data_IF_939257404603
#
_entry.id   IF_939257404603
#
_cell.length_a   1.000
_cell.length_b   1.000
_cell.length_c   1.000
_cell.angle_alpha   90.00
_cell.angle_beta   90.00
_cell.angle_gamma   90.00
#
_symmetry.space_group_name_H-M   'P 1'
#
loop_
_entity.id
_entity.type
_entity.pdbx_description
1 polymer ?
#
# COMPACT_ATOMS: atom_id res chain seq x y z
N UNK A 1 -32.12 -22.26 31.61
CA UNK A 1 -30.45 -21.90 30.99
C UNK A 1 -30.63 -22.57 30.10
N UNK A 2 -30.61 -23.89 29.57
CA UNK A 2 -30.65 -24.44 29.02
C UNK A 2 -31.33 -23.78 27.58
N UNK A 3 -32.15 -23.25 27.30
CA UNK A 3 -33.15 -22.25 25.95
C UNK A 3 -32.05 -21.12 25.51
N UNK A 4 -31.55 -20.75 26.72
CA UNK A 4 -30.45 -19.05 26.62
C UNK A 4 -29.18 -19.67 26.20
N UNK A 5 -28.64 -20.59 26.06
CA UNK A 5 -27.34 -21.44 26.15
C UNK A 5 -27.72 -21.89 24.95
N UNK A 6 -28.27 -22.63 24.29
CA UNK A 6 -29.29 -22.87 22.69
C UNK A 6 -29.25 -21.87 21.92
N UNK A 7 -29.88 -21.00 22.33
CA UNK A 7 -30.01 -19.34 21.59
C UNK A 7 -28.96 -19.18 21.49
N UNK A 8 -27.44 -18.98 22.54
CA UNK A 8 -26.28 -18.52 21.82
C UNK A 8 -25.88 -19.22 21.35
N UNK A 9 -25.75 -20.86 21.57
CA UNK A 9 -25.03 -21.60 21.04
C UNK A 9 -25.28 -20.95 18.97
N UNK A 10 -26.76 -21.17 18.26
CA UNK A 10 -27.55 -20.94 17.54
C UNK A 10 -26.59 -19.85 16.90
N UNK A 11 -26.69 -18.28 17.53
CA UNK A 11 -26.51 -17.38 17.13
C UNK A 11 -24.81 -17.45 17.13
N UNK A 12 -24.16 -17.86 17.51
CA UNK A 12 -22.62 -18.51 17.51
C UNK A 12 -22.41 -19.08 16.27
N UNK A 13 -23.24 -19.64 15.90
CA UNK A 13 -23.06 -20.60 14.96
C UNK A 13 -23.44 -20.06 12.99
N UNK A 14 -24.75 -19.29 13.51
CA UNK A 14 -24.82 -18.24 12.41
C UNK A 14 -23.72 -17.25 11.95
N UNK A 15 -23.15 -16.72 13.01
CA UNK A 15 -21.82 -15.95 12.93
C UNK A 15 -20.85 -16.17 12.16
N UNK A 16 -20.44 -17.52 12.51
CA UNK A 16 -19.15 -18.03 12.04
C UNK A 16 -19.65 -18.65 10.32
N UNK A 17 -20.56 -19.23 10.41
CA UNK A 17 -21.17 -19.75 9.28
C UNK A 17 -21.35 -18.33 8.02
N UNK A 18 -21.33 -17.57 8.72
CA UNK A 18 -21.88 -16.16 7.46
C UNK A 18 -19.81 -15.32 7.35
N UNK A 19 -19.26 -15.29 8.61
CA UNK A 19 -17.75 -14.52 8.37
C UNK A 19 -17.19 -15.61 7.98
N UNK A 20 -17.56 -16.99 8.40
CA UNK A 20 -16.24 -17.85 6.86
C UNK A 20 -16.42 -17.70 5.74
N UNK A 21 -17.56 -17.53 5.30
CA UNK A 21 -18.47 -17.09 3.80
C UNK A 21 -17.53 -16.04 3.10
N UNK A 22 -18.07 -14.98 4.05
CA UNK A 22 -17.48 -13.69 3.83
C UNK A 22 -15.56 -14.02 3.53
N UNK A 23 -14.62 -14.62 4.43
CA UNK A 23 -13.53 -14.98 4.74
C UNK A 23 -12.69 -15.66 3.20
N UNK A 24 -13.73 -16.90 2.64
CA UNK A 24 -13.39 -17.56 1.26
C UNK A 24 -13.61 -16.94 0.39
N UNK A 25 -14.85 -16.05 0.46
CA UNK A 25 -15.13 -15.14 -0.68
C UNK A 25 -13.75 -14.14 -1.04
N UNK A 26 -13.37 -13.93 0.35
CA UNK A 26 -12.06 -12.28 0.04
C UNK A 26 -10.99 -13.38 -0.44
N UNK A 27 -10.64 -14.42 -0.03
CA UNK A 27 -9.96 -15.31 -0.76
C UNK A 27 -9.84 -15.97 -1.85
N UNK A 28 -11.06 -16.05 -2.37
CA UNK A 28 -11.39 -15.86 -3.70
C UNK A 28 -10.82 -15.22 -4.82
N UNK A 29 -10.37 -16.01 -5.61
CA UNK A 29 -9.66 -14.97 -7.04
C UNK A 29 -10.39 -15.16 -7.88
N UNK A 30 -11.49 -14.24 -7.93
CA UNK A 30 -12.66 -13.89 -8.73
C UNK A 30 -11.99 -13.84 -10.53
N UNK A 31 -10.85 -14.09 -10.72
CA UNK A 31 -9.92 -13.76 -11.74
C UNK A 31 -10.13 -15.51 -12.62
N UNK A 32 -9.82 -16.27 -11.79
CA UNK A 32 -9.68 -17.93 -12.82
C UNK A 32 -11.28 -18.48 -12.81
N UNK A 33 -12.46 -17.55 -12.54
CA UNK A 33 -13.71 -17.85 -12.96
C UNK A 33 -14.15 -17.43 -14.51
N UNK A 34 -14.32 -18.17 -15.40
CA UNK A 34 -14.36 -17.40 -17.02
C UNK A 34 -16.15 -17.15 -17.30
N UNK A 35 -16.75 -17.18 -16.08
CA UNK A 35 -18.10 -16.70 -15.82
C UNK A 35 -18.36 -15.35 -15.49
N UNK A 36 -17.19 -14.60 -15.12
CA UNK A 36 -17.12 -13.27 -13.96
C UNK A 36 -16.22 -12.26 -14.48
N UNK A 37 -17.17 -11.34 -15.45
CA UNK A 37 -16.92 -10.14 -15.94
C UNK A 37 -16.35 -9.23 -14.69
N UNK A 38 -14.83 -8.37 -14.66
CA UNK A 38 -15.30 -7.45 -14.09
C UNK A 38 -16.27 -5.88 -14.08
N UNK A 39 -16.71 -5.69 -13.48
CA UNK A 39 -18.12 -4.64 -13.58
C UNK A 39 -17.52 -3.16 -13.40
N UNK A 40 -16.06 -2.96 -12.98
CA UNK A 40 -15.20 -1.61 -12.88
C UNK A 40 -13.76 -2.08 -11.96
N UNK A 41 -13.14 -1.19 -12.78
CA UNK A 41 -11.35 -1.02 -12.41
C UNK A 41 -11.40 0.46 -11.49
N UNK A 42 -12.26 0.57 -10.40
CA UNK A 42 -12.18 1.82 -9.26
C UNK A 42 -10.67 2.56 -8.85
N UNK A 43 -9.67 1.04 -8.61
CA UNK A 43 -8.43 0.64 -8.40
C UNK A 43 -7.55 1.47 -9.42
N UNK A 44 -7.75 1.53 -10.17
CA UNK A 44 -6.83 1.71 -11.71
C UNK A 44 -7.30 3.48 -11.74
N UNK A 45 -8.37 3.73 -11.65
CA UNK A 45 -8.87 4.71 -11.72
C UNK A 45 -8.81 5.68 -10.96
N UNK A 46 -8.92 5.35 -9.31
CA UNK A 46 -7.91 6.15 -8.70
C UNK A 46 -6.41 6.34 -8.68
N UNK A 47 -5.59 5.70 -8.99
CA UNK A 47 -4.14 5.43 -9.17
C UNK A 47 -4.00 6.62 -10.62
N UNK A 48 -4.99 6.67 -11.55
CA UNK A 48 -4.88 7.73 -12.42
C UNK A 48 -5.44 9.03 -12.00
N UNK A 49 -5.97 9.07 -10.88
CA UNK A 49 -6.30 10.51 -10.51
C UNK A 49 -4.89 11.01 -9.81
N UNK A 50 -4.04 10.04 -8.37
CA UNK A 50 -3.23 10.36 -8.04
C UNK A 50 -2.07 10.81 -8.83
N UNK A 51 -2.33 10.16 -10.38
CA UNK A 51 -0.82 10.19 -11.15
C UNK A 51 -1.20 11.57 -11.72
N UNK A 52 -2.45 11.82 -11.89
CA UNK A 52 -2.93 13.99 -12.51
C UNK A 52 -2.44 14.56 -11.75
N UNK A 53 -2.42 14.57 -10.31
CA UNK A 53 -2.47 15.25 -9.19
C UNK A 53 -0.73 15.55 -9.21
N UNK A 54 -0.05 14.49 -9.48
CA UNK A 54 1.06 14.33 -9.16
C UNK A 54 1.47 15.54 -10.36
N UNK A 55 1.47 15.48 -11.78
CA UNK A 55 1.57 15.95 -12.91
C UNK A 55 1.11 17.52 -12.73
N UNK A 56 0.09 17.51 -12.57
CA UNK A 56 -0.39 19.36 -11.97
C UNK A 56 0.72 20.07 -11.11
N UNK A 57 0.64 19.36 -9.46
CA UNK A 57 2.09 20.18 -9.14
C UNK A 57 3.33 19.67 -9.50
N UNK A 58 4.00 19.34 -10.28
CA UNK A 58 4.91 19.08 -11.16
C UNK A 58 5.01 20.26 -12.16
N UNK A 59 3.84 20.47 -13.07
CA UNK A 59 3.71 21.86 -13.93
C UNK A 59 3.29 22.89 -13.26
N UNK A 60 3.29 23.13 -11.63
CA UNK A 60 3.23 24.02 -11.06
C UNK A 60 4.19 24.85 -10.45
N UNK A 61 5.05 23.64 -9.88
CA UNK A 61 6.18 23.88 -9.57
C UNK A 61 7.40 24.50 -10.66
N UNK A 62 7.00 24.10 -11.81
CA UNK A 62 7.98 24.03 -12.97
C UNK A 62 7.88 26.11 -13.01
N UNK A 63 6.36 26.22 -12.93
CA UNK A 63 6.24 27.19 -13.47
C UNK A 63 6.57 28.50 -12.14
N UNK A 64 6.64 28.01 -11.24
CA UNK A 64 7.19 28.83 -10.11
C UNK A 64 8.52 29.06 -10.46
N UNK A 65 9.31 27.60 -10.59
CA UNK A 65 10.82 27.86 -10.72
C UNK A 65 10.90 29.13 -12.17
N UNK A 66 10.28 29.09 -13.12
CA UNK A 66 10.13 29.75 -14.46
C UNK A 66 10.54 30.95 -14.05
N UNK A 67 9.46 31.20 -12.94
CA UNK A 67 9.06 32.85 -12.75
C UNK A 67 10.31 33.31 -12.02
N UNK A 68 10.93 32.37 -11.22
CA UNK A 68 11.96 32.78 -10.77
C UNK A 68 13.10 32.85 -11.50
N UNK A 69 13.48 32.40 -11.89
CA UNK A 69 14.64 32.28 -12.94
C UNK A 69 14.72 33.04 -14.10
N UNK A 70 13.14 33.82 -14.77
CA UNK A 70 13.00 34.82 -15.32
C UNK A 70 13.13 36.34 -14.39
N UNK A 71 12.76 36.07 -13.09
CA UNK A 71 12.95 37.40 -12.27
C UNK A 71 14.46 37.57 -12.36
N UNK A 72 14.86 36.47 -11.34
CA UNK A 72 16.89 37.06 -11.66
C UNK A 72 17.48 37.10 -12.88
N UNK A 73 17.41 36.78 -13.82
CA UNK A 73 17.24 37.37 -15.50
C UNK A 73 17.60 38.14 -15.72
N UNK A 74 16.30 39.22 -15.32
CA UNK A 74 16.46 40.77 -15.31
C UNK A 74 17.28 41.90 -15.22
N UNK A 75 17.61 42.55 -16.32
CA UNK A 75 18.91 43.76 -16.02
C UNK A 75 18.35 44.67 -16.15
N UNK A 76 17.25 44.77 -14.88
CA UNK A 76 16.66 46.30 -14.50
C UNK A 76 17.84 46.78 -13.51
N UNK A 77 18.08 47.87 -14.10
CA UNK A 77 19.36 48.96 -13.04
C UNK A 77 18.66 49.73 -11.94
N UNK A 78 17.26 49.82 -11.99
CA UNK A 78 17.37 50.18 -10.29
C UNK A 78 16.77 49.06 -9.60
N UNK A 79 17.71 48.93 -8.08
CA UNK A 79 18.13 47.96 -6.86
C UNK A 79 16.73 48.02 -6.54
N UNK A 80 15.29 47.79 -6.80
CA UNK A 80 14.39 47.64 -5.90
C UNK A 80 14.54 46.52 -5.13
N UNK A 81 14.96 46.10 -3.76
CA UNK A 81 15.14 45.40 -2.87
C UNK A 81 14.51 44.06 -3.12
N UNK A 82 13.20 43.89 -3.95
CA UNK A 82 12.55 43.07 -4.14
C UNK A 82 13.17 41.72 -5.07
N UNK A 83 14.02 43.15 -5.79
CA UNK A 83 14.27 42.26 -6.98
C UNK A 83 15.65 41.13 -6.47
N UNK A 84 16.37 42.19 -5.49
CA UNK A 84 17.28 41.22 -4.83
C UNK A 84 16.91 39.92 -4.20
N UNK A 85 16.33 39.84 -3.70
CA UNK A 85 15.64 38.87 -3.19
C UNK A 85 14.91 37.80 -3.73
N UNK A 86 14.67 38.33 -5.06
CA UNK A 86 14.06 37.17 -5.90
C UNK A 86 15.33 36.40 -6.61
N UNK A 87 16.50 37.38 -6.83
CA UNK A 87 17.54 36.76 -7.42
C UNK A 87 18.58 36.45 -6.14
N UNK A 88 18.26 36.39 -4.90
CA UNK A 88 18.59 35.08 -4.08
C UNK A 88 17.91 34.01 -3.66
N UNK A 89 16.78 33.98 -3.91
CA UNK A 89 15.52 33.10 -4.00
C UNK A 89 16.16 32.01 -5.32
N UNK A 90 16.19 32.80 -6.14
CA UNK A 90 17.04 31.50 -7.37
C UNK A 90 18.09 30.86 -6.90
N UNK A 91 19.21 31.68 -6.47
CA UNK A 91 20.27 31.09 -6.27
C UNK A 91 20.08 30.05 -5.12
N UNK A 92 19.52 30.39 -3.88
CA UNK A 92 19.25 28.86 -2.86
C UNK A 92 18.70 27.76 -4.01
N UNK A 93 17.46 28.25 -4.54
CA UNK A 93 16.96 27.36 -5.51
C UNK A 93 17.74 25.90 -6.10
N UNK A 94 18.51 26.68 -6.63
CA UNK A 94 19.67 25.92 -7.36
C UNK A 94 20.50 25.64 -6.68
N UNK A 95 21.37 25.90 -5.55
CA UNK A 95 21.86 25.03 -4.39
C UNK A 95 21.23 23.89 -3.90
N UNK A 96 20.38 24.13 -3.93
CA UNK A 96 19.03 23.04 -3.06
C UNK A 96 18.86 22.05 -4.22
N UNK A 97 18.81 22.01 -5.71
CA UNK A 97 18.74 21.22 -6.70
C UNK A 97 19.86 20.18 -7.09
N UNK A 98 20.81 21.15 -6.53
CA UNK A 98 22.33 20.20 -7.27
C UNK A 98 22.38 19.43 -5.96
N UNK A 99 21.97 20.02 -4.24
CA UNK A 99 22.62 19.52 -2.88
C UNK A 99 21.13 17.99 -3.37
N UNK A 100 19.82 18.06 -3.99
CA UNK A 100 19.47 16.85 -3.61
C UNK A 100 19.45 15.98 -4.60
N UNK A 101 20.34 16.17 -5.81
CA UNK A 101 20.63 15.49 -7.10
C UNK A 101 22.30 14.68 -6.89
N UNK A 102 23.17 15.45 -5.93
CA UNK A 102 23.89 14.35 -5.25
C UNK A 102 23.83 13.56 -4.06
N UNK A 103 22.67 14.26 -3.33
CA UNK A 103 21.82 13.07 -2.35
C UNK A 103 21.55 11.72 -3.12
N UNK A 104 20.75 12.30 -4.51
CA UNK A 104 19.77 11.13 -5.04
C UNK A 104 21.41 9.96 -5.65
N UNK A 105 21.99 10.58 -5.84
CA UNK A 105 23.37 9.69 -6.67
C UNK A 105 24.25 9.06 -5.74
N UNK A 106 23.99 9.69 -4.36
CA UNK A 106 24.89 8.87 -3.16
C UNK A 106 24.28 8.04 -2.63
N UNK A 107 22.69 7.92 -2.75
CA UNK A 107 22.21 6.79 -2.17
C UNK A 107 22.02 5.32 -3.61
N UNK A 108 21.71 6.53 -4.73
CA UNK A 108 22.26 4.87 -5.70
C UNK A 108 23.36 4.11 -5.67
N UNK A 109 24.59 4.89 -5.07
CA UNK A 109 25.83 4.72 -5.27
C UNK A 109 25.63 3.77 -3.53
N UNK A 110 25.31 4.26 -2.82
CA UNK A 110 24.69 3.16 -1.42
C UNK A 110 23.97 1.51 -1.91
N UNK A 111 23.43 1.82 -2.11
CA UNK A 111 22.51 0.98 -2.61
C UNK A 111 23.46 -0.16 -3.64
N UNK A 112 24.00 0.11 -4.56
CA UNK A 112 25.23 -0.86 -5.20
C UNK A 112 25.90 -1.30 -4.76
N UNK A 113 26.43 -0.41 -3.41
CA UNK A 113 27.62 -1.03 -2.39
C UNK A 113 27.02 -2.01 -1.38
N UNK A 114 25.75 -1.86 -0.93
CA UNK A 114 25.45 -2.82 -0.09
C UNK A 114 25.51 -4.17 -0.63
N UNK A 115 24.85 -4.37 -1.78
CA UNK A 115 25.13 -5.68 -2.49
C UNK A 115 23.96 -6.63 -1.92
N UNK A 116 23.77 -8.08 -2.34
CA UNK A 116 22.88 -8.91 -1.96
C UNK A 116 22.64 -9.28 -1.20
N UNK A 117 22.71 -9.12 -0.19
CA UNK A 117 22.64 -9.33 1.70
C UNK A 117 21.79 -10.68 1.49
N UNK A 118 23.08 -11.47 1.62
CA UNK A 118 22.33 -13.41 2.56
C UNK A 118 21.91 -12.98 3.85
N UNK A 119 20.63 -13.46 3.94
CA UNK A 119 19.91 -13.29 5.16
C UNK A 119 20.84 -14.39 6.17
N UNK A 120 21.30 -13.83 6.85
CA UNK A 120 21.93 -15.02 8.12
C UNK A 120 21.04 -15.15 8.54
N UNK A 121 21.01 -16.76 8.46
CA UNK A 121 19.74 -17.44 9.16
C UNK A 121 20.21 -17.68 10.82
N UNK A 122 19.39 -16.79 11.34
CA UNK A 122 20.09 -17.19 12.95
C UNK A 122 19.43 -18.72 13.07
N UNK A 123 20.37 -18.85 13.85
CA UNK A 123 20.79 -20.54 13.59
C UNK A 123 19.86 -21.35 14.63
N UNK A 124 19.04 -22.47 14.20
CA UNK A 124 18.62 -23.68 14.57
C UNK A 124 19.45 -25.05 13.95
N UNK A 125 20.52 -25.36 14.70
CA UNK A 125 21.37 -26.67 14.45
C UNK A 125 20.65 -27.82 14.29
N UNK A 126 20.40 -28.63 12.72
CA UNK A 126 19.87 -30.04 12.50
C UNK A 126 20.18 -30.22 11.28
N UNK A 127 21.28 -30.72 10.28
CA UNK A 127 21.89 -31.70 9.63
C UNK A 127 21.91 -31.32 8.08
N UNK A 128 23.31 -30.69 7.75
CA UNK A 128 24.11 -32.03 7.03
C UNK A 128 23.62 -31.74 5.22
N UNK A 129 24.73 -31.27 4.46
CA UNK A 129 25.13 -31.53 3.54
C UNK A 129 24.39 -31.38 1.98
N UNK A 130 25.24 -30.51 0.91
CA UNK A 130 25.48 -30.76 -0.53
C UNK A 130 24.22 -30.52 -1.21
N UNK A 131 24.65 -29.88 -2.49
CA UNK A 131 24.30 -30.48 -3.90
C UNK A 131 23.79 -30.12 -4.44
N UNK A 132 23.45 -29.16 -5.75
CA UNK A 132 23.50 -28.96 -6.46
C UNK A 132 21.93 -29.33 -7.24
N UNK A 133 21.17 -28.44 -7.94
CA UNK A 133 20.64 -28.84 -9.53
C UNK A 133 19.02 -29.30 -9.63
N UNK A 134 18.53 -28.48 -10.01
CA UNK A 134 17.19 -28.64 -11.20
C UNK A 134 15.97 -29.42 -10.32
N UNK A 135 14.85 -29.18 -11.36
CA UNK A 135 13.67 -29.50 -11.34
C UNK A 135 12.31 -29.07 -10.59
N UNK A 136 11.72 -27.66 -10.86
CA UNK A 136 10.60 -28.12 -12.19
C UNK A 136 9.11 -28.89 -11.36
N UNK A 137 8.28 -28.70 -10.93
CA UNK A 137 6.91 -29.21 -11.02
C UNK A 137 7.08 -29.60 -9.47
N UNK A 138 5.86 -28.83 -8.47
CA UNK A 138 5.27 -29.21 -7.06
C UNK A 138 3.88 -28.82 -7.31
N UNK A 139 3.95 -28.13 -7.84
CA UNK A 139 2.44 -27.27 -8.02
C UNK A 139 0.89 -27.78 -7.91
N UNK A 140 0.97 -29.69 -8.21
CA UNK A 140 -0.65 -30.39 -8.09
C UNK A 140 -0.61 -30.92 -6.49
N UNK A 141 -0.12 -30.87 -5.77
CA UNK A 141 0.07 -31.37 -4.65
C UNK A 141 -0.64 -30.86 -2.92
N UNK A 142 -0.89 -29.25 -3.13
CA UNK A 142 -1.20 -28.51 -2.14
C UNK A 142 -2.92 -28.49 -2.19
N UNK A 143 -3.49 -28.71 -2.51
CA UNK A 143 -5.42 -28.77 -2.98
C UNK A 143 -5.77 -29.50 -2.16
N UNK A 144 -5.66 -30.67 -1.34
CA UNK A 144 -6.13 -31.46 -0.59
C UNK A 144 -5.65 -31.48 1.05
N UNK A 145 -5.17 -30.59 1.11
CA UNK A 145 -5.04 -30.22 2.98
C UNK A 145 -6.00 -29.22 2.92
N UNK A 146 -7.23 -29.19 3.81
CA UNK A 146 -8.16 -28.33 4.49
C UNK A 146 -7.44 -27.34 4.72
N UNK A 147 -7.72 -26.28 3.91
CA UNK A 147 -7.34 -24.96 3.96
C UNK A 147 -8.14 -24.62 5.60
N UNK A 148 -7.41 -24.21 6.10
CA UNK A 148 -8.00 -23.24 7.39
C UNK A 148 -8.90 -21.93 7.07
N UNK A 149 -9.97 -21.71 7.31
CA UNK A 149 -10.76 -20.47 6.45
C UNK A 149 -9.91 -19.62 7.63
N UNK A 150 -8.58 -18.41 7.54
CA UNK A 150 -8.59 -17.08 7.87
C UNK A 150 -9.36 -15.98 8.21
N UNK A 151 -10.19 -16.08 9.13
CA UNK A 151 -10.80 -15.26 9.51
C UNK A 151 -9.93 -14.21 10.14
N UNK A 152 -10.37 -13.03 9.31
CA UNK A 152 -9.95 -11.13 9.80
C UNK A 152 -10.78 -10.59 10.32
N UNK A 153 -10.09 -9.56 11.04
CA UNK A 153 -11.03 -8.44 11.95
C UNK A 153 -12.03 -7.59 10.75
N UNK A 154 -11.42 -7.77 9.32
CA UNK A 154 -12.30 -6.71 8.34
C UNK A 154 -13.34 -7.92 7.88
N UNK A 155 -13.45 -9.11 8.15
CA UNK A 155 -14.33 -10.18 7.76
C UNK A 155 -15.82 -9.82 9.15
N UNK A 156 -15.39 -9.56 10.27
CA UNK A 156 -16.22 -8.94 11.34
C UNK A 156 -16.96 -7.94 11.29
N UNK A 157 -16.25 -6.82 10.76
CA UNK A 157 -16.22 -5.42 10.41
C UNK A 157 -17.70 -5.60 9.42
N UNK A 158 -16.99 -6.19 8.12
CA UNK A 158 -18.40 -6.38 7.14
C UNK A 158 -19.24 -7.11 7.42
N UNK A 159 -19.11 -8.13 8.06
CA UNK A 159 -20.69 -8.67 8.51
C UNK A 159 -21.32 -8.15 9.68
N UNK A 160 -20.15 -7.08 10.87
CA UNK A 160 -21.23 -6.24 11.59
C UNK A 160 -22.02 -4.66 10.88
N UNK A 161 -21.71 -4.45 9.63
CA UNK A 161 -21.83 -3.79 9.20
C UNK A 161 -23.51 -3.86 8.65
N UNK A 162 -23.59 -5.11 7.67
CA UNK A 162 -24.95 -5.54 6.83
C UNK A 162 -25.96 -6.35 8.29
N UNK A 163 -25.34 -6.40 9.15
CA UNK A 163 -26.75 -6.99 10.34
C UNK A 163 -26.91 -6.07 11.06
N UNK A 164 -28.44 -6.07 11.08
CA UNK A 164 -29.61 -4.48 11.99
C UNK A 164 -28.82 -4.72 13.06
N UNK A 165 -28.84 -5.60 13.61
CA UNK A 165 -28.38 -5.69 15.27
C UNK A 165 -26.93 -5.01 15.58
N UNK A 166 -26.07 -5.39 14.66
CA UNK A 166 -24.75 -4.86 15.02
C UNK A 166 -24.28 -3.85 14.56
N UNK A 167 -24.92 -3.50 13.47
CA UNK A 167 -24.91 -2.14 12.60
C UNK A 167 -24.29 -0.81 13.36
N UNK A 168 -25.03 -0.63 14.42
CA UNK A 168 -25.17 0.80 15.44
C UNK A 168 -24.58 0.02 16.49
N UNK A 169 -24.00 -1.02 16.90
CA UNK A 169 -22.95 -1.56 18.35
C UNK A 169 -21.95 -0.78 18.72
N UNK A 170 -21.41 -0.47 19.56
CA UNK A 170 -20.23 0.28 20.23
C UNK A 170 -19.25 -0.95 19.63
N UNK A 171 -19.25 -2.27 19.51
CA UNK A 171 -18.54 -3.02 18.95
C UNK A 171 -17.43 -2.69 17.79
N UNK A 172 -18.82 -2.32 16.72
CA UNK A 172 -18.28 -2.15 15.70
C UNK A 172 -17.68 -0.68 15.72
N UNK A 173 -17.99 0.08 16.18
CA UNK A 173 -17.57 1.35 16.13
C UNK A 173 -15.85 1.52 16.93
N UNK A 174 -16.10 0.61 17.87
CA UNK A 174 -14.72 0.95 18.21
C UNK A 174 -13.59 -0.07 17.54
N UNK A 175 -13.91 -1.15 16.65
CA UNK A 175 -13.25 -2.15 15.58
C UNK A 175 -13.38 -0.72 14.45
N UNK A 176 -13.91 -0.02 13.99
CA UNK A 176 -13.72 1.33 12.73
C UNK A 176 -12.81 2.05 13.38
N UNK A 177 -12.18 2.52 14.15
CA UNK A 177 -10.82 3.16 15.13
C UNK A 177 -9.67 2.92 15.45
N UNK A 178 -9.64 1.47 14.87
CA UNK A 178 -8.48 0.47 14.97
C UNK A 178 -7.69 0.33 13.60
#
# INVERSE_FOLDING_TARGET
VNFISHATQSRLRTVLEKVSSIAQHRMDSCKEDEWHEPSSDVRSQLKFFEQLERMEKQRKDEREREILLRAAKSRSRQEDPEQARLKQKAKEMQQQELAQMRQREANLTALAAIGPRKKRKVDSPGATTTGTEAGLQANSALYNRQRITRVNLRDFIFYMEQERETSRSLLLYRALLK
#
